data_IF_517295273682
#
_entry.id   IF_517295273682
#
_cell.length_a   1.000
_cell.length_b   1.000
_cell.length_c   1.000
_cell.angle_alpha   90.00
_cell.angle_beta   90.00
_cell.angle_gamma   90.00
#
_symmetry.space_group_name_H-M   'P 1'
#
loop_
_entity.id
_entity.type
_entity.pdbx_description
1 polymer ?
#
# COMPACT_ATOMS: atom_id res chain seq x y z
N UNK A 1 18.66 -3.91 -22.47
CA UNK A 1 18.86 -3.20 -21.42
C UNK A 1 19.45 -1.67 -21.57
N UNK A 2 20.85 -1.84 -22.17
CA UNK A 2 21.18 -0.11 -22.41
C UNK A 2 20.14 0.83 -22.85
N UNK A 3 19.80 0.16 -23.87
CA UNK A 3 18.63 1.43 -25.05
C UNK A 3 17.60 1.49 -23.71
N UNK A 4 17.16 0.53 -23.19
CA UNK A 4 16.13 0.68 -22.49
C UNK A 4 16.60 1.73 -21.24
N UNK A 5 17.62 1.76 -20.36
CA UNK A 5 18.46 2.15 -19.37
C UNK A 5 18.24 4.09 -19.71
N UNK A 6 18.75 4.14 -21.02
CA UNK A 6 19.23 5.45 -21.59
C UNK A 6 17.28 6.03 -22.01
N UNK A 7 16.58 5.96 -21.96
CA UNK A 7 14.87 5.81 -21.95
C UNK A 7 14.33 5.81 -21.19
N UNK A 8 14.35 5.60 -19.87
CA UNK A 8 13.51 5.58 -18.73
C UNK A 8 14.78 4.61 -17.46
N UNK A 9 15.63 5.32 -17.46
CA UNK A 9 16.63 5.11 -16.13
C UNK A 9 15.81 4.36 -14.75
N UNK A 10 14.95 5.60 -14.21
CA UNK A 10 14.52 5.20 -13.14
C UNK A 10 13.33 4.18 -13.18
N UNK A 11 13.22 3.40 -14.35
CA UNK A 11 12.03 2.53 -13.97
C UNK A 11 13.00 1.31 -14.57
N UNK A 12 13.99 0.87 -15.01
CA UNK A 12 14.63 -0.07 -15.93
C UNK A 12 15.93 -0.38 -14.77
N UNK A 13 16.64 0.49 -14.52
CA UNK A 13 17.72 0.46 -13.42
C UNK A 13 17.27 -0.17 -11.91
N UNK A 14 16.26 -0.37 -11.62
CA UNK A 14 15.59 -1.24 -10.00
C UNK A 14 15.43 -2.46 -10.58
N UNK A 15 14.68 -2.54 -12.02
CA UNK A 15 14.63 -4.01 -12.04
C UNK A 15 15.49 -4.34 -12.73
N UNK A 16 16.63 -4.03 -13.27
CA UNK A 16 18.08 -4.70 -14.01
C UNK A 16 18.99 -4.86 -12.58
N UNK A 17 18.99 -4.26 -11.86
CA UNK A 17 19.65 -4.56 -10.70
C UNK A 17 18.83 -5.50 -9.75
N UNK A 18 17.68 -5.75 -9.36
CA UNK A 18 16.90 -6.73 -8.98
C UNK A 18 16.83 -7.75 -9.66
N UNK A 19 17.46 -8.04 -10.69
CA UNK A 19 17.54 -9.23 -11.61
C UNK A 19 18.80 -9.76 -11.78
N UNK A 20 19.71 -8.69 -11.04
CA UNK A 20 20.99 -9.54 -11.33
C UNK A 20 21.59 -8.86 -12.95
N UNK A 21 21.01 -7.91 -13.72
CA UNK A 21 21.75 -7.90 -14.91
C UNK A 21 22.01 -6.73 -14.76
N UNK A 22 23.02 -5.92 -13.78
CA UNK A 22 23.59 -4.88 -13.34
C UNK A 22 24.65 -5.28 -12.44
N UNK A 23 25.60 -5.63 -12.41
CA UNK A 23 26.92 -5.66 -11.34
C UNK A 23 27.30 -4.54 -11.18
N UNK A 24 27.44 -3.85 -9.79
CA UNK A 24 28.53 -3.03 -8.88
C UNK A 24 29.43 -3.27 -8.48
N UNK A 25 30.59 -3.21 -9.45
CA UNK A 25 32.10 -3.21 -9.01
C UNK A 25 32.71 -2.04 -8.54
N UNK A 26 33.44 -2.44 -7.22
CA UNK A 26 34.40 -1.46 -6.81
C UNK A 26 33.79 -0.13 -6.38
N UNK A 27 32.37 0.08 -5.86
CA UNK A 27 31.57 0.61 -5.29
C UNK A 27 30.54 0.31 -4.34
N UNK A 28 29.97 0.92 -3.88
CA UNK A 28 28.94 0.47 -2.84
C UNK A 28 27.46 1.09 -4.00
N UNK A 29 26.63 0.48 -3.08
CA UNK A 29 25.44 0.56 -3.79
C UNK A 29 24.87 2.10 -3.43
N UNK A 30 25.18 2.51 -2.52
CA UNK A 30 25.08 3.85 -2.22
C UNK A 30 25.88 4.90 -3.28
N UNK A 31 26.98 4.87 -3.35
CA UNK A 31 27.53 5.36 -3.70
C UNK A 31 27.28 5.21 -5.69
N UNK A 32 26.69 4.33 -6.48
CA UNK A 32 26.53 4.63 -7.36
C UNK A 32 24.71 5.25 -7.46
N UNK A 33 24.44 4.90 -6.52
CA UNK A 33 22.75 5.67 -6.58
C UNK A 33 23.24 7.20 -6.68
N UNK A 34 23.82 7.85 -5.73
CA UNK A 34 24.91 8.99 -5.67
C UNK A 34 24.87 9.59 -6.91
N UNK A 35 25.55 8.96 -7.55
CA UNK A 35 26.28 9.28 -9.33
C UNK A 35 24.95 9.48 -10.28
N UNK A 36 23.84 8.18 -9.93
CA UNK A 36 22.93 8.59 -10.83
C UNK A 36 21.68 9.10 -10.78
N UNK A 37 21.68 9.63 -9.06
CA UNK A 37 20.27 10.83 -9.02
C UNK A 37 21.31 12.35 -9.29
N UNK A 38 22.61 12.03 -9.25
CA UNK A 38 22.74 13.42 -9.38
C UNK A 38 22.92 13.88 -11.33
N UNK A 39 22.98 12.62 -11.91
CA UNK A 39 22.79 12.67 -13.48
C UNK A 39 21.14 12.41 -14.01
N UNK A 40 20.24 12.45 -13.38
CA UNK A 40 18.64 12.66 -13.42
C UNK A 40 18.35 13.68 -13.49
N UNK A 41 18.63 14.93 -12.70
CA UNK A 41 18.19 16.07 -12.91
C UNK A 41 19.28 16.99 -13.92
N UNK A 42 19.97 16.54 -14.84
CA UNK A 42 20.87 17.54 -15.57
C UNK A 42 20.46 16.98 -16.94
N UNK A 43 19.77 16.12 -17.20
CA UNK A 43 19.36 15.52 -18.31
C UNK A 43 18.96 17.24 -19.30
N UNK A 44 19.51 17.40 -20.14
CA UNK A 44 18.63 18.31 -21.30
C UNK A 44 17.97 17.23 -22.03
N UNK A 45 16.52 17.24 -21.91
CA UNK A 45 15.17 16.67 -22.47
C UNK A 45 15.17 17.04 -24.28
N UNK A 46 16.14 16.21 -25.08
CA UNK A 46 16.01 16.48 -26.45
C UNK A 46 14.77 16.18 -26.68
N UNK A 47 14.84 16.89 -28.04
CA UNK A 47 13.02 16.78 -28.82
C UNK A 47 12.72 15.68 -28.97
N UNK A 48 13.62 14.68 -28.91
CA UNK A 48 13.57 13.32 -29.52
C UNK A 48 13.04 12.65 -28.20
N UNK A 49 13.45 12.79 -27.44
CA UNK A 49 13.06 12.04 -25.99
C UNK A 49 11.80 12.17 -25.39
N UNK A 50 11.16 13.90 -26.13
CA UNK A 50 9.83 14.35 -25.85
C UNK A 50 9.25 13.52 -26.76
N UNK A 51 8.92 13.38 -27.73
CA UNK A 51 8.17 12.86 -28.57
C UNK A 51 8.23 11.45 -28.34
N UNK A 52 9.25 10.81 -27.82
CA UNK A 52 9.13 9.08 -27.47
C UNK A 52 8.66 8.94 -25.88
N UNK A 53 8.84 10.20 -25.44
CA UNK A 53 7.91 10.07 -24.24
C UNK A 53 6.50 10.66 -24.19
N UNK A 54 6.01 11.06 -25.21
CA UNK A 54 4.64 11.66 -25.38
C UNK A 54 3.88 10.21 -25.86
N UNK A 55 4.56 9.63 -26.86
CA UNK A 55 4.36 8.43 -27.76
C UNK A 55 4.30 7.27 -26.57
N UNK A 56 5.15 7.15 -25.45
CA UNK A 56 5.21 6.14 -24.61
C UNK A 56 4.00 6.55 -23.13
N UNK A 57 3.80 8.13 -23.23
CA UNK A 57 2.99 8.12 -21.92
C UNK A 57 1.47 8.39 -22.73
N UNK A 58 0.58 7.89 -24.04
CA UNK A 58 -0.30 7.04 -24.50
C UNK A 58 -0.36 5.86 -24.49
N UNK A 59 0.65 4.98 -24.63
CA UNK A 59 0.53 3.78 -24.68
C UNK A 59 0.18 3.15 -23.06
N UNK A 60 1.00 3.91 -21.99
CA UNK A 60 0.91 4.07 -20.89
C UNK A 60 -0.51 4.05 -20.56
N UNK A 61 -1.09 5.29 -20.85
CA UNK A 61 -2.44 5.58 -20.55
C UNK A 61 -3.44 4.53 -21.35
N UNK A 62 -3.48 3.87 -22.17
CA UNK A 62 -4.01 3.13 -22.68
C UNK A 62 -3.57 1.19 -21.69
N UNK A 63 -2.09 1.01 -21.20
CA UNK A 63 -1.77 -0.09 -20.16
C UNK A 63 -2.85 0.28 -19.16
N UNK A 64 -2.47 1.42 -18.50
CA UNK A 64 -3.00 1.67 -17.52
C UNK A 64 -4.45 1.53 -17.18
N UNK A 65 -5.35 0.83 -17.96
CA UNK A 65 -6.62 0.87 -17.47
C UNK A 65 -7.11 -0.09 -16.46
N UNK A 66 -7.00 0.09 -15.32
CA UNK A 66 -7.32 0.02 -14.18
C UNK A 66 -8.78 -1.30 -14.26
N UNK A 67 -8.90 -2.24 -14.92
CA UNK A 67 -10.26 -3.29 -14.69
C UNK A 67 -9.84 -4.06 -13.44
N UNK A 68 -11.06 -4.33 -12.75
CA UNK A 68 -11.53 -5.27 -11.36
C UNK A 68 -10.28 -6.31 -11.59
N UNK A 69 -10.40 -7.44 -12.49
CA UNK A 69 -8.93 -8.52 -12.46
C UNK A 69 -8.00 -7.60 -12.72
N UNK A 70 -7.57 -6.76 -13.34
CA UNK A 70 -5.87 -6.39 -12.84
C UNK A 70 -5.68 -5.64 -11.30
N UNK A 71 -6.75 -4.92 -10.80
CA UNK A 71 -6.36 -4.59 -9.81
C UNK A 71 -5.79 -5.57 -9.02
N UNK A 72 -6.98 -6.85 -8.81
CA UNK A 72 -6.88 -8.35 -8.05
C UNK A 72 -5.41 -8.33 -7.76
N UNK A 73 -5.02 -8.78 -9.35
CA UNK A 73 -3.96 -9.16 -9.85
C UNK A 73 -2.79 -8.22 -9.13
N UNK A 74 -2.66 -7.13 -9.53
CA UNK A 74 -1.56 -6.23 -8.70
C UNK A 74 -1.78 -5.89 -7.29
N UNK A 75 -2.46 -6.36 -6.82
CA UNK A 75 -2.86 -6.15 -4.96
C UNK A 75 -2.59 -7.40 -4.70
N UNK A 76 -2.63 -8.52 -5.15
CA UNK A 76 -2.50 -9.68 -4.92
C UNK A 76 -1.05 -10.19 -5.06
N UNK A 77 -0.29 -9.81 -6.06
CA UNK A 77 1.45 -9.67 -6.07
C UNK A 77 1.85 -8.82 -5.57
N UNK A 78 1.15 -7.54 -4.65
CA UNK A 78 1.73 -7.13 -3.94
C UNK A 78 2.04 -7.24 -2.88
N UNK A 79 0.66 -8.21 -2.31
CA UNK A 79 0.24 -8.45 -0.73
C UNK A 79 0.41 -9.72 0.06
N UNK A 80 -0.28 -10.41 -1.32
CA UNK A 80 0.38 -11.78 -1.37
C UNK A 80 1.88 -12.82 -1.49
N UNK A 81 2.92 -11.87 -1.25
CA UNK A 81 4.19 -12.20 -2.16
C UNK A 81 4.59 -12.77 -0.86
N UNK A 82 4.83 -14.63 -1.49
CA UNK A 82 5.34 -15.13 0.17
C UNK A 82 4.21 -15.89 0.76
N UNK A 83 3.07 -15.98 0.58
CA UNK A 83 2.04 -16.30 0.83
C UNK A 83 2.25 -16.25 2.93
N UNK A 84 2.20 -16.86 3.59
CA UNK A 84 2.36 -16.60 5.41
C UNK A 84 3.60 -16.50 5.62
N UNK A 85 4.87 -16.91 4.99
CA UNK A 85 6.09 -15.87 4.91
C UNK A 85 5.94 -14.64 4.63
N UNK A 86 4.99 -13.96 3.37
CA UNK A 86 4.51 -12.67 3.56
C UNK A 86 4.30 -11.74 4.96
N UNK A 87 2.81 -12.42 5.53
CA UNK A 87 2.65 -11.67 6.66
C UNK A 87 3.63 -11.77 7.95
N UNK A 88 5.04 -12.87 7.66
CA UNK A 88 5.65 -12.56 8.67
C UNK A 88 7.25 -10.89 8.27
N UNK A 89 6.94 -10.91 7.02
CA UNK A 89 7.92 -9.52 6.44
C UNK A 89 6.84 -8.40 7.28
N UNK A 90 6.11 -8.31 7.03
CA UNK A 90 4.62 -7.45 7.56
C UNK A 90 5.18 -7.20 8.86
N UNK A 91 5.29 -8.24 9.50
CA UNK A 91 4.80 -8.24 11.29
C UNK A 91 6.43 -7.62 11.51
N UNK A 92 7.37 -7.83 10.87
CA UNK A 92 8.60 -7.43 11.26
C UNK A 92 8.83 -6.00 11.05
N UNK A 93 8.30 -5.63 10.15
CA UNK A 93 8.74 -4.55 9.24
C UNK A 93 7.39 -2.96 10.10
N UNK A 94 6.25 -3.40 10.44
CA UNK A 94 5.46 -2.80 10.63
C UNK A 94 5.36 -2.84 12.24
N UNK A 95 4.15 -1.89 13.22
CA UNK A 95 4.14 -1.81 14.43
C UNK A 95 2.95 -2.78 15.10
N UNK A 96 3.52 -3.59 16.19
CA UNK A 96 2.55 -4.26 16.62
C UNK A 96 0.60 -4.23 16.05
N UNK A 97 0.61 -2.60 16.05
CA UNK A 97 -0.86 -2.19 15.18
C UNK A 97 -1.40 -2.46 13.63
N UNK A 98 0.14 -3.37 12.85
CA UNK A 98 -0.11 -3.68 11.31
C UNK A 98 -0.43 -2.70 10.91
N UNK A 99 -0.16 -1.47 11.23
CA UNK A 99 -0.69 -0.28 10.39
C UNK A 99 0.32 0.04 8.98
N UNK A 100 -0.40 0.36 7.80
CA UNK A 100 0.54 -0.01 6.63
C UNK A 100 0.44 1.65 5.85
N UNK A 101 0.46 2.26 6.99
CA UNK A 101 0.27 3.76 6.47
C UNK A 101 0.49 4.92 7.35
N UNK A 102 0.61 6.59 6.52
CA UNK A 102 1.56 7.23 7.86
C UNK A 102 0.86 7.42 8.85
N UNK A 103 1.21 7.86 10.05
CA UNK A 103 1.10 7.62 11.17
C UNK A 103 0.74 9.21 11.84
N UNK A 104 0.50 9.73 12.90
CA UNK A 104 -0.04 11.14 13.42
C UNK A 104 1.48 11.26 14.51
N UNK A 105 2.52 11.45 14.39
CA UNK A 105 3.50 12.16 15.75
C UNK A 105 3.10 13.63 15.58
N UNK A 106 2.95 13.62 17.81
CA UNK A 106 2.58 14.48 18.47
C UNK A 106 4.11 14.86 18.76
N UNK A 107 4.03 16.08 19.79
CA UNK A 107 5.63 16.48 20.43
C UNK A 107 5.81 15.88 21.24
N UNK A 108 4.80 14.86 22.04
CA UNK A 108 4.80 14.21 23.04
C UNK A 108 4.66 12.17 22.73
N UNK A 109 4.85 12.01 21.50
CA UNK A 109 4.48 11.23 21.11
C UNK A 109 6.41 10.18 20.62
N UNK A 110 6.53 9.17 21.60
CA UNK A 110 7.92 8.61 21.58
C UNK A 110 7.73 7.29 20.33
N UNK A 111 6.87 6.63 20.18
CA UNK A 111 6.80 5.34 19.86
C UNK A 111 6.04 5.11 18.42
N UNK A 112 6.19 4.45 17.30
CA UNK A 112 5.50 4.17 16.29
C UNK A 112 3.92 3.75 16.49
N UNK A 113 3.62 2.75 17.37
CA UNK A 113 2.65 2.36 17.88
C UNK A 113 1.48 3.68 18.43
N UNK A 114 2.51 4.33 19.23
CA UNK A 114 1.85 5.60 19.78
C UNK A 114 1.15 6.38 18.80
N UNK A 115 1.97 6.73 17.67
CA UNK A 115 2.01 7.86 16.82
C UNK A 115 0.59 6.89 15.91
N UNK A 116 0.41 5.60 15.75
CA UNK A 116 -0.65 5.29 14.76
C UNK A 116 -1.53 4.87 16.00
N UNK A 117 -1.56 5.25 16.95
CA UNK A 117 -2.70 5.13 17.57
C UNK A 117 -3.73 6.79 17.63
N UNK A 118 -2.53 7.53 17.65
CA UNK A 118 -2.89 9.35 17.37
C UNK A 118 -3.52 9.29 16.15
N UNK A 119 -3.10 8.74 15.55
CA UNK A 119 -3.74 8.52 13.79
C UNK A 119 -5.29 8.34 13.71
N UNK A 120 -5.10 6.93 14.60
CA UNK A 120 -6.60 6.23 14.70
C UNK A 120 -7.65 6.88 15.52
N UNK A 121 -7.48 7.33 16.65
CA UNK A 121 -7.91 9.08 17.36
C UNK A 121 -8.45 9.72 16.25
N UNK A 122 -7.69 9.89 15.83
CA UNK A 122 -7.83 11.07 15.07
C UNK A 122 -8.88 10.65 13.97
N UNK A 123 -9.24 9.80 13.31
CA UNK A 123 -9.99 9.14 12.23
C UNK A 123 -11.55 9.41 13.10
N UNK A 124 -11.47 8.51 14.54
CA UNK A 124 -12.77 8.87 15.59
C UNK A 124 -12.59 10.12 15.63
N UNK A 125 -12.37 10.79 15.75
CA UNK A 125 -12.79 12.07 16.32
C UNK A 125 -13.26 13.16 15.14
N UNK A 126 -12.73 12.92 14.10
CA UNK A 126 -12.66 13.46 12.60
C UNK A 126 -14.29 13.27 12.06
N UNK A 127 -14.21 11.78 11.83
CA UNK A 127 -15.88 11.26 11.65
C UNK A 127 -16.95 11.24 13.05
N UNK A 128 -16.96 11.87 13.70
CA UNK A 128 -17.21 11.60 15.14
C UNK A 128 -18.28 10.47 15.04
N UNK A 129 -17.34 9.13 15.02
CA UNK A 129 -17.89 7.93 15.19
C UNK A 129 -18.64 7.65 16.76
N UNK A 130 -19.59 7.30 16.90
CA UNK A 130 -20.05 6.84 17.73
C UNK A 130 -20.79 5.58 18.09
N UNK A 131 -21.18 5.16 19.31
CA UNK A 131 -21.64 3.22 19.16
C UNK A 131 -23.24 3.15 18.39
N UNK A 132 -23.06 2.31 17.70
CA UNK A 132 -24.46 1.77 16.52
C UNK A 132 -23.81 2.15 15.18
N UNK A 133 -22.76 3.03 15.03
CA UNK A 133 -22.73 3.64 13.41
C UNK A 133 -22.13 2.50 13.10
N UNK A 134 -22.79 2.45 11.68
CA UNK A 134 -22.18 1.74 10.20
C UNK A 134 -21.25 2.19 10.10
N UNK A 135 -19.62 2.05 9.94
CA UNK A 135 -18.54 2.29 8.77
C UNK A 135 -18.08 0.86 8.15
N UNK A 136 -17.70 1.63 6.66
CA UNK A 136 -17.10 1.15 5.78
C UNK A 136 -15.93 1.29 5.71
N UNK A 137 -14.86 0.44 6.00
CA UNK A 137 -13.40 0.75 5.72
C UNK A 137 -13.07 0.05 4.34
N UNK A 138 -12.90 0.75 3.39
CA UNK A 138 -12.15 0.56 1.90
C UNK A 138 -10.66 0.29 2.32
N UNK A 139 -10.25 -0.64 1.65
CA UNK A 139 -9.21 -1.07 1.96
C UNK A 139 -8.42 -1.24 3.28
N UNK A 140 -9.07 -2.47 4.02
CA UNK A 140 -8.94 -1.98 5.43
C UNK A 140 -7.93 -3.00 5.85
N UNK A 141 -6.89 -3.44 4.67
CA UNK A 141 -5.61 -4.30 4.83
C UNK A 141 -5.85 -5.40 5.59
N UNK A 142 -4.68 -5.52 7.23
CA UNK A 142 -5.08 -6.22 8.10
C UNK A 142 -6.12 -6.42 8.97
N UNK A 143 -7.07 -5.29 8.70
CA UNK A 143 -8.38 -5.67 9.60
C UNK A 143 -8.20 -4.29 11.42
N UNK A 144 -6.66 -4.36 10.97
CA UNK A 144 -6.23 -3.79 12.72
C UNK A 144 -7.26 -2.03 12.87
N UNK A 145 -7.43 -1.16 11.93
CA UNK A 145 -7.82 0.16 12.21
C UNK A 145 -9.48 -0.60 12.58
N UNK A 146 -9.87 -1.19 11.49
CA UNK A 146 -11.20 -1.36 11.73
C UNK A 146 -11.50 -1.87 13.44
N UNK A 147 -10.68 -3.31 13.50
CA UNK A 147 -10.65 -3.90 15.04
C UNK A 147 -10.72 -2.73 16.34
N UNK A 148 -9.55 -1.58 16.31
CA UNK A 148 -9.24 -0.62 16.83
C UNK A 148 -10.99 0.16 17.26
N UNK A 149 -11.28 0.73 16.13
CA UNK A 149 -12.42 1.56 15.93
C UNK A 149 -13.48 1.17 16.44
N UNK A 150 -13.96 -0.43 16.12
CA UNK A 150 -14.90 -0.85 16.67
C UNK A 150 -15.05 -1.41 18.12
N UNK A 151 -13.31 -1.71 18.52
CA UNK A 151 -13.30 -1.81 20.23
C UNK A 151 -13.53 -0.52 20.86
N UNK A 152 -13.27 0.65 20.49
CA UNK A 152 -12.76 2.28 21.22
C UNK A 152 -14.35 2.72 21.10
N UNK A 153 -15.59 2.68 19.86
CA UNK A 153 -16.52 3.35 19.84
C UNK A 153 -17.62 2.39 19.57
N UNK A 154 -17.75 0.82 20.34
CA UNK A 154 -18.65 0.06 19.78
C UNK A 154 -19.57 0.25 18.35
N UNK A 155 -19.47 0.72 17.38
CA UNK A 155 -19.79 0.96 16.05
C UNK A 155 -19.85 -0.71 15.10
N UNK A 156 -20.61 -0.68 14.64
CA UNK A 156 -20.36 -1.90 13.45
C UNK A 156 -19.52 -1.15 12.47
N UNK A 157 -18.07 -2.42 11.95
CA UNK A 157 -17.19 -2.21 10.41
C UNK A 157 -17.56 -2.84 9.85
N UNK A 158 -17.67 -2.64 8.75
CA UNK A 158 -17.01 -3.61 7.56
C UNK A 158 -16.43 -3.35 6.46
N UNK A 159 -15.10 -4.34 6.71
CA UNK A 159 -13.61 -4.10 6.09
C UNK A 159 -13.94 -4.66 4.38
N UNK A 160 -13.09 -4.19 3.53
CA UNK A 160 -13.07 -4.46 2.32
C UNK A 160 -11.49 -4.68 1.79
N UNK A 161 -11.13 -6.01 1.44
CA UNK A 161 -9.62 -5.67 1.04
C UNK A 161 -10.24 -6.79 -0.41
N UNK A 162 -8.94 -6.57 -1.50
CA UNK A 162 -8.65 -7.43 -2.63
C UNK A 162 -7.33 -8.57 -2.10
N UNK A 163 -6.28 -8.37 -1.07
CA UNK A 163 -5.66 -9.56 -0.61
C UNK A 163 -6.33 -10.64 0.15
N UNK A 164 -6.19 -11.69 -0.42
CA UNK A 164 -6.91 -13.16 0.36
C UNK A 164 -5.69 -13.21 1.64
N UNK A 165 -4.75 -13.06 1.99
CA UNK A 165 -3.55 -12.95 3.06
C UNK A 165 -4.18 -11.94 4.22
N UNK A 166 -4.87 -10.99 3.61
CA UNK A 166 -4.83 -9.75 5.01
C UNK A 166 -6.06 -10.38 5.58
N UNK A 167 -7.36 -10.34 4.33
CA UNK A 167 -8.63 -10.55 5.21
C UNK A 167 -8.31 -12.41 6.15
N UNK A 168 -7.85 -13.34 5.49
CA UNK A 168 -7.67 -14.42 6.47
C UNK A 168 -7.12 -13.81 7.98
N UNK A 169 -6.23 -12.68 7.59
CA UNK A 169 -5.59 -12.37 9.00
C UNK A 169 -6.55 -11.20 9.89
N UNK A 170 -7.30 -10.37 8.98
CA UNK A 170 -8.03 -9.70 9.62
C UNK A 170 -9.17 -10.22 10.05
N UNK A 171 -10.00 -11.44 9.75
CA UNK A 171 -10.86 -12.55 10.30
C UNK A 171 -10.50 -13.07 11.77
N UNK A 172 -8.90 -13.70 11.45
CA UNK A 172 -8.83 -14.26 12.33
C UNK A 172 -8.29 -13.12 13.66
N UNK A 173 -7.87 -12.32 13.45
CA UNK A 173 -7.74 -11.12 14.52
C UNK A 173 -8.83 -10.65 15.15
N UNK A 174 -9.93 -10.07 14.40
CA UNK A 174 -11.14 -9.78 14.82
C UNK A 174 -11.68 -11.57 15.72
N UNK A 175 -11.76 -12.43 15.82
CA UNK A 175 -12.15 -12.97 16.68
C UNK A 175 -11.26 -13.54 18.00
N UNK A 176 -9.65 -13.59 17.49
CA UNK A 176 -8.94 -13.46 18.73
C UNK A 176 -9.67 -12.06 19.93
N UNK A 177 -9.54 -10.72 19.27
CA UNK A 177 -10.01 -9.78 20.23
C UNK A 177 -11.90 -10.11 20.25
N UNK A 178 -12.81 -11.42 20.32
CA UNK A 178 -13.77 -11.12 20.72
C UNK A 178 -14.52 -9.96 19.58
N UNK A 179 -14.35 -9.57 18.38
CA UNK A 179 -15.10 -8.46 17.66
C UNK A 179 -15.46 -9.32 16.75
N UNK A 180 -15.58 -10.34 16.29
CA UNK A 180 -16.02 -10.95 15.33
C UNK A 180 -17.77 -10.94 14.87
N UNK A 181 -18.83 -10.68 16.11
CA UNK A 181 -20.18 -9.73 16.32
C UNK A 181 -20.38 -8.55 15.35
N UNK A 182 -19.03 -7.66 15.77
CA UNK A 182 -19.43 -6.09 15.74
C UNK A 182 -18.54 -5.84 14.08
N UNK A 183 -17.56 -6.70 13.71
CA UNK A 183 -16.64 -6.62 12.63
C UNK A 183 -17.10 -7.84 11.70
N UNK A 184 -17.21 -7.59 10.24
CA UNK A 184 -17.52 -8.25 8.77
C UNK A 184 -16.15 -8.11 7.93
N UNK A 185 -15.53 -8.75 7.42
CA UNK A 185 -14.66 -8.76 6.47
C UNK A 185 -14.24 -9.49 4.99
N UNK A 186 -14.65 -8.67 4.19
CA UNK A 186 -15.02 -9.21 2.59
C UNK A 186 -13.97 -8.91 1.49
N UNK A 187 -13.65 -10.21 1.16
CA UNK A 187 -12.63 -9.89 -0.48
C UNK A 187 -13.74 -9.58 -1.48
N UNK A 188 -13.61 -8.33 -1.71
CA UNK A 188 -14.60 -7.38 -1.98
C UNK A 188 -14.09 -6.45 -3.22
N UNK A 189 -14.07 -5.99 -3.95
CA UNK A 189 -14.00 -4.70 -4.80
C UNK A 189 -14.71 -2.98 -4.03
N UNK A 190 -14.41 -1.82 -4.18
CA UNK A 190 -15.14 -0.87 -3.85
C UNK A 190 -16.33 -0.98 -4.52
N UNK A 191 -16.06 -1.30 -5.72
CA UNK A 191 -16.90 -0.68 -7.21
C UNK A 191 -18.37 -1.71 -7.36
N UNK A 192 -17.70 -2.33 -6.33
CA UNK A 192 -18.76 -3.62 -6.41
C UNK A 192 -19.92 -3.47 -4.98
N UNK A 193 -19.55 -2.22 -4.17
CA UNK A 193 -19.85 -1.55 -2.84
C UNK A 193 -20.53 -0.77 -2.97
N UNK A 194 -20.24 0.37 -3.93
CA UNK A 194 -21.21 1.89 -4.39
C UNK A 194 -22.02 1.83 -5.13
N UNK A 195 -22.47 0.27 -5.79
CA UNK A 195 -23.80 0.27 -6.65
C UNK A 195 -25.09 1.41 -6.02
N UNK A 196 -25.34 0.81 -4.71
CA UNK A 196 -26.26 0.90 -4.21
C UNK A 196 -26.35 2.30 -3.38
N UNK A 197 -25.75 3.32 -3.71
CA UNK A 197 -26.19 4.42 -3.40
C UNK A 197 -26.20 5.65 -4.29
N UNK A 198 -27.35 5.64 -5.58
CA UNK A 198 -27.94 6.23 -6.59
C UNK A 198 -29.50 5.46 -7.08
#
# INVERSE_FOLDING_TARGET
LKYLLLLEPEFYFPEAYINEEIIIENATLHEFLMVFVKNLGRGEITFFSNLVKKLFGIWRYISNFNTKSKSKQQISSHYDLGGKKGIKLYTNMLCSNMQYSCAIWKDDTKTLEEAQINKLNHIIKKLKIKKGDKILDIGCGFGTAAAYIAKQTGCEVTGITLSKNQLDYAVQNAKELNLDNQINFELRDYRDTVSYTH
#
